data_IF_932870751687
#
_entry.id   IF_932870751687
#
_cell.length_a   1.000
_cell.length_b   1.000
_cell.length_c   1.000
_cell.angle_alpha   90.00
_cell.angle_beta   90.00
_cell.angle_gamma   90.00
#
_symmetry.space_group_name_H-M   'P 1'
#
loop_
_entity.id
_entity.type
_entity.pdbx_description
1 polymer ?
#
# COMPACT_ATOMS: atom_id res chain seq x y z
N UNK A 1 37.49 26.58 68.21
CA UNK A 1 35.91 26.58 67.67
C UNK A 1 36.18 26.11 66.16
N UNK A 2 36.08 25.23 65.50
CA UNK A 2 36.57 23.84 64.94
C UNK A 2 35.00 24.40 63.74
N UNK A 3 35.09 24.75 62.61
CA UNK A 3 34.71 24.56 61.39
C UNK A 3 34.92 23.83 60.65
N UNK A 4 33.33 22.74 60.46
CA UNK A 4 33.78 21.41 59.92
C UNK A 4 33.11 21.61 58.72
N UNK A 5 33.33 22.01 57.66
CA UNK A 5 32.91 22.02 56.14
C UNK A 5 32.20 20.78 55.70
N UNK A 6 30.91 20.98 55.36
CA UNK A 6 30.00 20.29 54.46
C UNK A 6 30.73 20.15 52.71
N UNK A 7 31.09 18.87 52.23
CA UNK A 7 31.22 19.06 50.80
C UNK A 7 30.02 18.61 50.51
N UNK A 8 29.13 19.36 49.67
CA UNK A 8 28.10 18.94 48.57
C UNK A 8 28.14 17.95 48.12
N UNK A 9 27.72 16.69 47.43
CA UNK A 9 28.50 15.83 46.59
C UNK A 9 26.78 15.99 45.49
N UNK A 10 26.90 16.35 44.52
CA UNK A 10 26.16 16.97 43.24
C UNK A 10 26.01 15.34 42.61
N UNK A 11 25.14 14.80 43.12
CA UNK A 11 24.81 13.02 42.19
C UNK A 11 24.48 14.05 40.55
N UNK A 12 25.22 13.88 39.86
CA UNK A 12 24.41 13.94 38.69
C UNK A 12 23.50 12.64 38.18
N UNK A 13 22.48 12.60 38.02
CA UNK A 13 21.57 11.64 37.23
C UNK A 13 21.61 11.95 35.82
N UNK A 14 22.69 11.34 35.10
CA UNK A 14 22.21 10.97 33.69
C UNK A 14 20.86 10.51 33.59
N UNK A 15 19.94 10.60 33.40
CA UNK A 15 18.83 10.04 32.23
C UNK A 15 19.08 9.47 31.11
N UNK A 16 19.73 8.37 31.19
CA UNK A 16 19.55 7.98 29.76
C UNK A 16 18.64 7.81 28.99
N UNK A 17 17.74 8.39 28.52
CA UNK A 17 16.63 8.72 27.44
C UNK A 17 17.32 7.50 26.03
N UNK A 18 16.51 6.16 26.55
CA UNK A 18 16.46 5.58 25.88
C UNK A 18 15.16 6.17 24.84
N UNK A 19 15.68 6.50 23.32
CA UNK A 19 15.30 6.81 22.10
C UNK A 19 14.66 5.30 21.72
N UNK A 20 13.75 5.12 21.97
CA UNK A 20 12.50 3.66 21.71
C UNK A 20 13.19 3.85 19.85
N UNK A 21 13.83 3.15 19.72
CA UNK A 21 14.01 2.66 18.40
C UNK A 21 13.22 2.46 17.66
N UNK A 22 12.21 2.69 16.63
CA UNK A 22 11.13 2.56 15.74
C UNK A 22 11.53 1.60 14.91
N UNK A 23 10.20 0.79 15.09
CA UNK A 23 10.55 -0.63 14.84
C UNK A 23 11.13 -0.58 13.28
N UNK A 24 12.28 -1.12 13.58
CA UNK A 24 13.10 -1.18 11.64
C UNK A 24 12.53 -1.68 11.09
N UNK A 25 11.60 -1.06 10.01
CA UNK A 25 10.86 -1.34 9.04
C UNK A 25 12.08 -2.31 7.93
N UNK A 26 11.85 -3.58 8.33
CA UNK A 26 12.72 -4.16 7.03
C UNK A 26 12.15 -4.26 5.91
N UNK A 27 13.28 -3.00 5.47
CA UNK A 27 13.03 -2.90 4.16
C UNK A 27 13.17 -4.18 3.08
N UNK A 28 11.87 -4.53 2.31
CA UNK A 28 11.82 -5.48 1.75
C UNK A 28 11.97 -5.07 0.42
N UNK A 29 13.08 -4.73 0.02
CA UNK A 29 13.80 -4.77 -0.87
C UNK A 29 12.84 -4.67 -2.60
N UNK A 30 11.25 -5.81 -1.96
CA UNK A 30 10.77 -5.67 -3.26
C UNK A 30 9.48 -4.43 -3.35
N UNK A 31 9.43 -3.67 -2.16
CA UNK A 31 8.40 -3.09 -2.53
C UNK A 31 8.93 -1.28 -3.15
N UNK A 32 9.94 -1.47 -3.85
CA UNK A 32 10.71 -0.74 -4.27
C UNK A 32 10.39 -0.21 -5.72
N UNK A 33 9.45 -0.59 -6.56
CA UNK A 33 8.69 -0.66 -7.63
C UNK A 33 7.40 0.40 -6.80
N UNK A 34 7.41 1.35 -6.13
CA UNK A 34 6.41 2.48 -6.41
C UNK A 34 7.09 3.27 -7.66
N UNK A 35 6.12 3.51 -8.30
CA UNK A 35 6.67 3.99 -9.94
C UNK A 35 6.97 5.38 -9.44
N UNK A 36 7.98 6.01 -9.44
CA UNK A 36 8.50 7.53 -8.82
C UNK A 36 7.67 8.28 -9.23
N UNK A 37 6.92 8.19 -11.18
CA UNK A 37 5.40 8.77 -10.94
C UNK A 37 3.99 9.29 -10.04
N UNK A 38 4.01 8.54 -9.47
CA UNK A 38 3.34 8.13 -8.57
C UNK A 38 4.16 8.92 -7.06
N UNK A 39 4.52 8.67 -6.93
CA UNK A 39 5.35 9.48 -5.49
C UNK A 39 5.17 11.02 -5.87
N UNK A 40 5.72 11.26 -7.23
CA UNK A 40 5.88 12.95 -7.39
C UNK A 40 3.80 13.65 -7.58
N UNK A 41 3.13 12.75 -8.20
CA UNK A 41 2.05 12.91 -8.72
C UNK A 41 0.88 13.22 -7.02
N UNK A 42 1.37 12.18 -6.32
CA UNK A 42 0.25 11.55 -5.43
C UNK A 42 0.65 11.54 -3.85
N UNK A 43 1.76 12.44 -3.57
CA UNK A 43 2.46 12.54 -2.49
C UNK A 43 1.40 12.02 -0.96
N UNK A 44 0.57 12.38 -1.39
CA UNK A 44 -0.21 12.02 0.30
C UNK A 44 -0.79 10.80 0.12
N UNK A 45 -0.98 9.66 -0.89
CA UNK A 45 -1.78 8.37 -1.50
C UNK A 45 -0.27 7.33 -1.01
N UNK A 46 1.29 8.22 -1.30
CA UNK A 46 2.38 7.78 -0.88
C UNK A 46 2.48 7.80 0.62
N UNK A 47 2.35 8.62 1.04
CA UNK A 47 2.87 8.43 2.57
C UNK A 47 1.61 7.64 3.41
N UNK A 48 0.42 7.61 2.93
CA UNK A 48 -0.63 6.34 3.17
C UNK A 48 -0.19 5.72 3.27
N UNK A 49 0.53 5.14 2.06
CA UNK A 49 1.13 3.53 2.08
C UNK A 49 2.14 3.31 2.55
N UNK A 50 3.32 4.01 2.81
CA UNK A 50 4.10 3.84 3.96
C UNK A 50 3.94 3.71 5.41
N UNK A 51 2.31 4.28 5.76
CA UNK A 51 2.11 4.07 7.19
C UNK A 51 1.24 3.11 7.28
N UNK A 52 0.58 2.72 6.15
CA UNK A 52 -0.62 1.43 6.12
C UNK A 52 -0.10 -0.14 6.66
N UNK A 53 -0.64 -0.95 6.51
CA UNK A 53 -0.38 -2.56 6.85
C UNK A 53 -0.47 -2.98 5.29
N UNK A 54 0.94 -3.56 5.13
CA UNK A 54 1.35 -4.52 4.05
C UNK A 54 0.64 -5.83 3.85
N UNK A 55 -0.22 -6.57 3.38
CA UNK A 55 -0.38 -7.56 2.94
C UNK A 55 0.16 -7.77 1.75
N UNK A 56 0.94 -9.41 1.38
CA UNK A 56 1.57 -9.81 0.54
C UNK A 56 1.04 -10.98 -0.15
N UNK A 57 0.06 -10.60 -1.23
CA UNK A 57 -0.77 -12.02 -1.31
C UNK A 57 0.64 -12.99 -2.38
N UNK A 58 1.62 -12.55 -2.48
CA UNK A 58 2.24 -13.96 -3.70
C UNK A 58 2.69 -14.76 -2.24
N UNK A 59 2.81 -16.14 -2.77
CA UNK A 59 3.67 -17.36 -2.47
C UNK A 59 5.06 -16.84 -2.11
N UNK A 60 6.08 -16.76 -1.16
CA UNK A 60 6.93 -16.45 -1.09
C UNK A 60 7.72 -17.30 -2.15
N UNK A 61 8.08 -16.87 -3.28
CA UNK A 61 9.21 -17.30 -4.28
C UNK A 61 10.38 -17.33 -3.55
N UNK A 62 11.10 -18.67 -4.02
CA UNK A 62 12.43 -18.59 -3.63
C UNK A 62 12.92 -17.42 -4.21
N UNK A 63 14.20 -16.97 -3.45
CA UNK A 63 14.68 -15.97 -3.77
C UNK A 63 15.32 -16.33 -5.02
N UNK A 64 15.58 -15.27 -6.52
CA UNK A 64 15.54 -15.32 -7.04
C UNK A 64 17.18 -15.58 -6.98
N UNK A 65 17.90 -16.07 -7.61
CA UNK A 65 19.74 -15.49 -7.62
C UNK A 65 20.16 -14.73 -8.18
N UNK A 66 20.54 -14.13 -7.81
CA UNK A 66 21.07 -12.52 -8.06
C UNK A 66 21.93 -12.85 -8.92
N UNK A 67 22.18 -12.46 -10.87
CA UNK A 67 23.16 -13.10 -11.47
C UNK A 67 23.55 -11.80 -11.49
N UNK A 68 25.20 -10.98 -11.12
CA UNK A 68 25.46 -9.72 -11.29
C UNK A 68 25.19 -9.25 -13.14
N UNK A 69 24.27 -8.41 -12.90
CA UNK A 69 24.48 -7.54 -14.42
C UNK A 69 25.74 -6.30 -14.86
N UNK A 70 26.39 -6.35 -15.96
CA UNK A 70 27.29 -6.02 -16.47
C UNK A 70 27.30 -4.03 -16.21
N UNK A 71 25.68 -3.53 -15.59
CA UNK A 71 25.80 -1.99 -15.57
C UNK A 71 25.02 -1.63 -16.48
N UNK A 72 24.94 -2.16 -17.80
CA UNK A 72 24.73 -1.69 -18.66
C UNK A 72 23.07 -1.99 -19.43
N UNK A 73 22.31 -0.98 -19.28
CA UNK A 73 20.83 -1.25 -20.35
C UNK A 73 20.56 -2.11 -21.16
N UNK A 74 20.41 -3.74 -21.25
CA UNK A 74 19.95 -4.21 -22.65
C UNK A 74 18.96 -3.84 -23.28
N UNK A 75 18.66 -3.13 -24.42
CA UNK A 75 17.91 -2.41 -24.78
C UNK A 75 16.94 -3.37 -25.98
N UNK A 76 17.41 -4.86 -25.86
CA UNK A 76 16.20 -5.68 -26.43
C UNK A 76 15.76 -6.21 -25.24
N UNK A 77 16.17 -5.96 -23.99
CA UNK A 77 15.66 -6.70 -22.73
C UNK A 77 14.17 -6.62 -22.69
N UNK A 78 12.84 -7.34 -22.43
CA UNK A 78 12.06 -7.36 -22.43
C UNK A 78 11.23 -6.38 -20.94
N UNK A 79 10.35 -5.74 -20.84
CA UNK A 79 9.86 -4.76 -19.98
C UNK A 79 9.43 -5.59 -18.35
N UNK A 80 10.15 -5.30 -17.72
CA UNK A 80 10.68 -5.78 -16.38
C UNK A 80 8.57 -6.02 -16.07
N UNK A 81 8.12 -7.39 -15.74
CA UNK A 81 6.87 -6.85 -15.35
C UNK A 81 7.16 -7.48 -13.87
N UNK A 82 6.76 -6.22 -13.10
CA UNK A 82 6.57 -6.24 -11.79
C UNK A 82 5.85 -7.48 -11.06
N UNK A 83 6.55 -8.28 -10.10
CA UNK A 83 5.93 -9.48 -9.12
C UNK A 83 4.64 -9.13 -8.63
N UNK A 84 4.39 -7.93 -8.48
CA UNK A 84 3.20 -7.27 -7.46
C UNK A 84 2.74 -6.41 -7.94
N UNK A 85 1.35 -6.27 -8.48
CA UNK A 85 0.63 -4.95 -8.45
C UNK A 85 0.73 -4.60 -6.81
N UNK A 86 0.66 -3.22 -6.18
CA UNK A 86 0.45 -3.01 -4.81
C UNK A 86 -0.46 -1.93 -5.39
N UNK A 87 -1.77 -1.52 -4.35
CA UNK A 87 -2.38 -1.59 -3.86
C UNK A 87 -2.61 -0.32 -2.73
N UNK A 88 -2.99 0.31 -2.93
CA UNK A 88 -3.74 1.26 -1.36
C UNK A 88 -5.06 1.30 -1.37
N UNK A 89 -5.99 1.77 -0.28
CA UNK A 89 -7.37 1.28 0.26
C UNK A 89 -7.78 2.26 1.21
N UNK A 90 -8.35 3.38 1.50
CA UNK A 90 -8.65 3.86 2.84
C UNK A 90 -10.07 3.63 2.79
N UNK A 91 -10.72 3.88 4.32
CA UNK A 91 -11.88 4.17 4.37
C UNK A 91 -12.34 5.65 4.14
N UNK A 92 -11.70 6.37 4.77
CA UNK A 92 -11.67 8.09 4.39
C UNK A 92 -11.53 8.60 2.81
N UNK A 93 -12.04 9.72 2.37
CA UNK A 93 -11.35 10.69 1.18
C UNK A 93 -10.13 11.02 1.64
N UNK A 94 -9.72 11.01 0.58
CA UNK A 94 -7.75 11.54 0.58
C UNK A 94 -7.01 10.78 1.62
N UNK A 95 -6.98 9.62 1.74
CA UNK A 95 -6.58 8.81 2.23
C UNK A 95 -6.16 8.66 3.25
N UNK A 96 -7.49 9.26 4.39
CA UNK A 96 -7.52 9.00 5.40
C UNK A 96 -8.23 7.78 5.87
N UNK A 97 -8.61 7.50 7.56
CA UNK A 97 -9.25 6.44 8.16
C UNK A 97 -7.73 5.39 8.11
N UNK A 98 -8.89 4.22 7.87
CA UNK A 98 -8.03 2.94 8.10
C UNK A 98 -7.36 2.65 6.58
N UNK A 99 -6.54 2.63 6.72
CA UNK A 99 -5.65 2.38 5.24
C UNK A 99 -5.19 1.30 5.26
N UNK A 100 -5.48 -0.28 4.59
CA UNK A 100 -4.78 -1.46 4.53
C UNK A 100 -4.09 -1.04 2.77
N UNK A 101 -2.66 -1.81 2.54
CA UNK A 101 -2.20 -2.07 1.43
C UNK A 101 -1.97 -3.36 1.17
N UNK A 102 -2.28 -3.85 0.15
CA UNK A 102 -1.61 -4.72 -0.50
C UNK A 102 -1.07 -5.27 -2.14
N UNK A 103 -0.67 -6.38 -2.20
CA UNK A 103 0.64 -6.28 -3.20
C UNK A 103 -0.20 -7.71 -3.47
N UNK A 104 -0.36 -7.94 -5.36
CA UNK A 104 -0.80 -9.26 -5.54
C UNK A 104 -0.06 -9.33 -7.21
N UNK A 105 0.26 -10.34 -8.51
CA UNK A 105 0.48 -10.67 -9.54
C UNK A 105 -0.93 -10.44 -9.97
N UNK A 106 -0.07 -9.43 -11.33
CA UNK A 106 -0.94 -8.37 -12.45
C UNK A 106 -1.89 -10.18 -12.81
N UNK A 107 -2.89 -9.87 -12.87
CA UNK A 107 -4.67 -9.93 -13.39
C UNK A 107 -5.18 -11.34 -12.33
N UNK A 108 -4.49 -11.85 -11.36
CA UNK A 108 -4.84 -12.07 -10.72
C UNK A 108 -6.30 -11.34 -9.63
N UNK A 109 -6.91 -12.05 -9.59
CA UNK A 109 -8.35 -11.39 -8.90
C UNK A 109 -8.00 -11.60 -7.29
N UNK A 110 -8.50 -10.54 -6.96
CA UNK A 110 -7.93 -10.41 -5.06
C UNK A 110 -9.84 -10.30 -4.57
N UNK A 111 -10.28 -10.66 -3.63
CA UNK A 111 -11.17 -11.03 -2.74
C UNK A 111 -10.81 -10.27 -1.30
N UNK A 112 -11.36 -9.59 -0.41
CA UNK A 112 -11.05 -9.45 0.88
C UNK A 112 -10.84 -10.76 1.94
N UNK A 113 -11.63 -12.50 1.30
CA UNK A 113 -11.28 -13.53 1.93
C UNK A 113 -9.88 -13.48 1.85
N UNK A 114 -9.49 -13.70 0.50
CA UNK A 114 -7.74 -14.03 -0.38
C UNK A 114 -6.57 -13.62 1.17
N UNK A 115 -7.24 -12.50 2.05
CA UNK A 115 -5.87 -12.09 2.97
C UNK A 115 -5.28 -12.99 4.12
N UNK A 116 -7.00 -14.34 4.58
CA UNK A 116 -6.48 -15.12 5.49
C UNK A 116 -6.32 -14.44 6.60
N UNK A 117 -7.37 -13.34 6.98
CA UNK A 117 -7.48 -13.04 8.18
C UNK A 117 -8.58 -12.67 8.70
N UNK A 118 -9.16 -12.62 10.19
CA UNK A 118 -10.12 -12.17 11.26
C UNK A 118 -11.36 -12.19 10.55
N UNK A 119 -12.61 -12.46 11.04
CA UNK A 119 -14.08 -11.46 10.20
C UNK A 119 -13.56 -10.23 10.44
N UNK A 120 -13.29 -10.20 11.51
CA UNK A 120 -13.42 -8.51 12.31
C UNK A 120 -12.43 -7.47 11.70
N UNK A 121 -11.48 -8.14 10.75
CA UNK A 121 -10.25 -7.23 10.18
C UNK A 121 -10.79 -7.37 8.98
N UNK A 122 -11.61 -8.38 8.39
CA UNK A 122 -12.17 -7.82 6.79
C UNK A 122 -13.28 -6.86 6.94
N UNK A 123 -13.95 -6.78 8.28
CA UNK A 123 -15.12 -6.00 7.92
C UNK A 123 -14.90 -4.52 7.91
N UNK A 124 -13.61 -3.79 8.65
CA UNK A 124 -12.80 -2.86 8.12
C UNK A 124 -12.28 -2.47 6.80
N UNK A 125 -12.25 -3.65 6.23
CA UNK A 125 -12.14 -3.35 4.61
C UNK A 125 -12.56 -3.26 3.71
N UNK A 126 -13.67 -4.08 3.88
CA UNK A 126 -14.49 -5.02 2.64
C UNK A 126 -16.03 -3.83 2.81
N UNK A 127 -16.07 -3.34 1.25
CA UNK A 127 -17.06 -3.04 1.15
C UNK A 127 -16.91 -1.16 1.81
N UNK A 128 -15.92 -1.00 2.36
CA UNK A 128 -15.64 0.45 3.63
C UNK A 128 -14.74 1.60 2.40
N UNK A 129 -13.61 1.21 1.45
CA UNK A 129 -13.26 2.06 0.43
C UNK A 129 -13.51 3.46 0.14
N UNK A 130 -13.04 4.42 0.45
CA UNK A 130 -13.55 5.81 -0.22
C UNK A 130 -12.58 6.50 -1.11
N UNK A 131 -11.04 5.81 -0.52
CA UNK A 131 -10.18 6.29 -1.62
C UNK A 131 -9.31 4.83 -1.99
N UNK A 132 -8.84 5.47 -2.73
CA UNK A 132 -7.66 4.00 -3.21
C UNK A 132 -6.52 4.86 -4.19
N UNK A 133 -5.33 4.25 -4.57
CA UNK A 133 -3.85 4.47 -5.18
C UNK A 133 -3.58 2.88 -5.59
N UNK A 134 -3.31 3.02 -6.99
CA UNK A 134 -2.31 1.77 -7.46
C UNK A 134 -0.94 2.14 -7.07
N UNK A 135 0.03 1.80 -5.80
CA UNK A 135 1.24 2.81 -5.79
C UNK A 135 2.24 2.26 -7.09
N UNK A 136 2.12 1.32 -8.09
CA UNK A 136 3.29 0.76 -8.78
C UNK A 136 2.47 1.55 -10.06
N UNK A 137 1.89 2.29 -10.27
CA UNK A 137 1.30 2.81 -11.31
C UNK A 137 0.68 2.11 -12.18
N UNK A 138 -0.24 1.20 -12.38
CA UNK A 138 -0.86 0.16 -12.73
C UNK A 138 -1.92 0.24 -12.39
N UNK A 139 -3.14 -0.23 -13.42
CA UNK A 139 -4.52 0.32 -13.01
C UNK A 139 -4.94 -0.93 -12.80
N UNK A 140 -6.37 -0.61 -11.81
CA UNK A 140 -7.11 -2.21 -11.28
C UNK A 140 -8.83 -1.95 -11.39
N UNK A 141 -8.95 -3.04 -11.88
CA UNK A 141 -10.34 -2.70 -12.04
C UNK A 141 -11.18 -3.46 -10.90
N UNK A 142 -12.24 -2.57 -10.29
CA UNK A 142 -12.48 -2.35 -9.24
C UNK A 142 -14.45 -3.22 -8.80
N UNK A 143 -14.58 -4.35 -8.46
CA UNK A 143 -15.96 -4.80 -8.72
C UNK A 143 -17.03 -5.00 -7.09
N UNK A 144 -18.41 -5.09 -7.46
CA UNK A 144 -18.90 -4.39 -6.10
C UNK A 144 -19.47 -6.08 -5.69
N UNK A 145 -18.75 -7.04 -6.66
CA UNK A 145 -19.06 -8.59 -6.79
C UNK A 145 -17.93 -9.02 -6.08
N UNK A 146 -17.80 -10.06 -5.22
CA UNK A 146 -16.94 -10.96 -5.21
C UNK A 146 -15.90 -11.56 -6.22
N UNK A 147 -15.20 -12.52 -6.43
CA UNK A 147 -14.44 -12.90 -7.94
C UNK A 147 -14.55 -12.33 -8.82
N UNK A 148 -14.24 -10.89 -8.89
CA UNK A 148 -14.08 -10.33 -10.31
C UNK A 148 -15.44 -10.35 -10.88
N UNK A 149 -16.18 -10.81 -9.86
CA UNK A 149 -17.89 -10.89 -10.96
C UNK A 149 -18.72 -9.54 -11.63
N UNK A 150 -18.62 -9.12 -12.81
CA UNK A 150 -19.69 -7.78 -13.37
C UNK A 150 -21.04 -8.84 -13.30
N UNK A 151 -21.93 -9.22 -12.65
CA UNK A 151 -23.37 -9.28 -12.56
C UNK A 151 -24.13 -7.70 -12.62
N UNK A 152 -25.18 -8.42 -13.73
CA UNK A 152 -26.09 -7.20 -13.95
C UNK A 152 -25.28 -6.43 -15.38
N UNK A 153 -25.47 -5.19 -14.83
CA UNK A 153 -25.04 -4.14 -15.65
C UNK A 153 -23.66 -3.59 -15.08
N UNK A 154 -23.20 -4.05 -13.75
CA UNK A 154 -21.72 -3.29 -13.23
C UNK A 154 -20.53 -4.28 -13.96
N UNK A 155 -20.36 -3.41 -14.74
CA UNK A 155 -18.81 -4.02 -15.40
C UNK A 155 -17.45 -3.60 -14.41
N UNK A 156 -17.93 -3.35 -13.80
CA UNK A 156 -16.36 -2.69 -12.93
C UNK A 156 -16.02 -1.49 -13.18
N UNK A 157 -15.37 -0.97 -12.43
CA UNK A 157 -14.47 0.64 -12.78
C UNK A 157 -12.96 0.45 -13.02
N UNK A 158 -12.20 0.84 -13.70
CA UNK A 158 -10.80 0.56 -13.77
C UNK A 158 -9.83 1.72 -13.48
N UNK A 159 -9.76 2.10 -12.21
CA UNK A 159 -9.14 3.17 -11.53
C UNK A 159 -7.48 2.87 -11.33
N UNK A 160 -6.74 3.77 -11.71
CA UNK A 160 -5.25 3.36 -10.72
C UNK A 160 -5.32 4.70 -9.80
N UNK A 161 -5.72 5.40 -9.60
CA UNK A 161 -6.13 6.79 -8.67
C UNK A 161 -7.14 7.46 -8.41
N UNK A 162 -7.83 7.58 -7.10
CA UNK A 162 -8.98 8.03 -6.93
C UNK A 162 -9.58 8.31 -5.41
N UNK A 163 -9.23 9.91 -5.48
CA UNK A 163 -8.71 10.44 -4.17
C UNK A 163 -10.10 10.49 -3.67
N UNK A 164 -11.47 10.26 -4.50
CA UNK A 164 -12.65 10.28 -3.39
C UNK A 164 -13.93 9.37 -4.39
N UNK A 165 -14.18 8.15 -3.97
CA UNK A 165 -15.00 7.43 -4.75
C UNK A 165 -16.51 7.94 -4.54
N UNK A 166 -16.86 8.48 -3.71
CA UNK A 166 -18.20 8.79 -3.46
C UNK A 166 -18.45 10.16 -4.23
N UNK A 167 -17.85 10.96 -5.19
CA UNK A 167 -17.54 12.16 -5.86
C UNK A 167 -17.43 11.45 -7.63
N UNK A 168 -18.44 12.76 -8.46
CA UNK A 168 -18.19 11.76 -10.18
C UNK A 168 -17.09 12.70 -10.73
N UNK A 169 -16.26 12.13 -11.52
CA UNK A 169 -15.03 13.15 -11.99
C UNK A 169 -15.63 13.22 -13.56
N UNK A 170 -14.53 14.09 -14.23
CA UNK A 170 -15.02 15.02 -15.50
C UNK A 170 -14.23 13.39 -16.33
N UNK A 171 -13.94 12.38 -16.33
CA UNK A 171 -13.20 11.61 -16.76
C UNK A 171 -14.04 10.53 -17.09
N UNK A 172 -15.63 10.73 -16.66
CA UNK A 172 -16.35 9.37 -16.94
C UNK A 172 -16.86 8.75 -15.06
N UNK A 173 -16.16 8.76 -14.17
CA UNK A 173 -16.42 7.84 -13.04
C UNK A 173 -17.45 8.52 -12.31
N UNK A 174 -18.64 7.51 -12.00
CA UNK A 174 -20.18 8.36 -11.53
C UNK A 174 -20.20 8.02 -10.02
N UNK A 175 -19.11 8.13 -9.35
CA UNK A 175 -19.54 8.24 -7.88
C UNK A 175 -19.64 7.13 -7.31
N UNK A 176 -20.38 5.79 -7.76
CA UNK A 176 -21.21 4.84 -7.37
C UNK A 176 -20.15 3.43 -6.40
N UNK A 177 -18.75 3.77 -6.49
CA UNK A 177 -18.24 3.01 -5.78
C UNK A 177 -17.50 3.18 -4.51
N UNK A 178 -18.28 4.07 -3.99
CA UNK A 178 -18.24 4.62 -2.29
C UNK A 178 -18.47 3.69 -1.56
N UNK A 179 -17.80 2.65 -0.62
CA UNK A 179 -17.86 1.74 0.26
C UNK A 179 -18.33 0.64 -0.13
N UNK A 180 -18.24 0.03 -1.93
CA UNK A 180 -18.79 -1.37 -2.67
C UNK A 180 -17.78 -2.10 -3.08
N UNK A 181 -17.01 -1.92 -2.79
CA UNK A 181 -15.56 -2.95 -3.55
C UNK A 181 -15.68 -4.16 -3.06
N UNK A 182 -15.90 -5.35 -3.13
CA UNK A 182 -15.80 -6.47 -2.37
C UNK A 182 -14.60 -7.48 -3.49
N UNK A 183 -13.73 -7.01 -4.94
CA UNK A 183 -12.74 -7.91 -5.11
C UNK A 183 -12.52 -6.56 -6.21
N UNK A 184 -11.18 -6.71 -6.75
CA UNK A 184 -10.50 -6.28 -7.41
C UNK A 184 -9.13 -7.25 -8.69
N UNK A 185 -8.75 -6.88 -9.52
CA UNK A 185 -7.75 -7.13 -10.49
C UNK A 185 -6.89 -6.13 -10.97
N UNK A 186 -5.91 -6.01 -10.10
CA UNK A 186 -5.03 -4.78 -10.96
C UNK A 186 -3.97 -5.80 -12.76
N UNK A 187 -4.17 -4.41 -13.34
CA UNK A 187 -3.01 -5.43 -14.47
C UNK A 187 -1.69 -4.31 -14.73
N UNK A 188 -0.38 -4.52 -15.36
CA UNK A 188 0.23 -3.28 -15.36
C UNK A 188 -0.33 -2.76 -16.46
N UNK A 189 0.17 -1.38 -16.41
CA UNK A 189 -0.17 -0.39 -17.78
C UNK A 189 0.93 -0.54 -18.21
N UNK A 190 0.34 -1.02 -19.64
CA UNK A 190 1.23 -1.37 -20.95
C UNK A 190 1.06 0.21 -21.63
N UNK A 191 2.68 0.63 -21.77
CA UNK A 191 2.84 1.94 -22.23
C UNK A 191 3.25 1.84 -23.90
#
# INVERSE_FOLDING_TARGET
>A
MQFTSLTSVVLASWAFQQAAALPEIQENTNIIAVAKSVQEKHPEAFAAFQKSNLINLVATTEKRQEVPGDGNPDPNRPPVIPDNIFLLQCSEAGFLGECLSWGAPPGRCVNYSSFNKTQAFLDKYENQTTSLSSNTGGLCQFYKFINCDNKGDDRGVSLGYNYNLGVADDQGYSGDYDNQISSCKCCVAVH
#
